data_IF_749424940121
#
_entry.id   IF_749424940121
#
_cell.length_a   1.000
_cell.length_b   1.000
_cell.length_c   1.000
_cell.angle_alpha   90.00
_cell.angle_beta   90.00
_cell.angle_gamma   90.00
#
_symmetry.space_group_name_H-M   'P 1'
#
loop_
_entity.id
_entity.type
_entity.pdbx_description
1 polymer ?
#
# COMPACT_ATOMS: atom_id res chain seq x y z
N UNK A 1 11.15 -33.06 -3.40
CA UNK A 1 10.42 -31.90 -2.86
C UNK A 1 11.16 -30.53 -3.05
N UNK A 2 13.14 -29.61 -3.34
CA UNK A 2 13.27 -29.37 -3.48
C UNK A 2 13.15 -28.70 -4.96
N UNK A 3 13.26 -29.28 -5.71
CA UNK A 3 13.04 -29.24 -7.04
C UNK A 3 11.37 -28.51 -7.32
N UNK A 4 10.75 -28.85 -6.72
CA UNK A 4 9.16 -28.11 -6.81
C UNK A 4 9.50 -26.59 -6.17
N UNK A 5 10.45 -26.36 -4.68
CA UNK A 5 10.15 -25.14 -3.95
C UNK A 5 11.13 -24.42 -5.28
N UNK A 6 12.42 -24.61 -5.64
CA UNK A 6 12.75 -24.08 -6.80
C UNK A 6 12.34 -23.84 -8.17
N UNK A 7 11.43 -24.29 -8.50
CA UNK A 7 10.68 -24.53 -10.08
C UNK A 7 9.43 -23.06 -9.34
N UNK A 8 9.22 -23.12 -8.67
CA UNK A 8 8.20 -22.52 -7.71
C UNK A 8 8.64 -20.85 -7.56
N UNK A 9 9.79 -20.71 -6.96
CA UNK A 9 10.39 -19.64 -6.77
C UNK A 9 10.82 -19.06 -8.23
N UNK A 10 11.16 -19.56 -9.36
CA UNK A 10 11.37 -18.96 -10.37
C UNK A 10 10.87 -18.56 -11.40
N UNK A 11 9.59 -19.34 -10.97
CA UNK A 11 8.16 -18.68 -11.66
C UNK A 11 7.45 -17.64 -10.65
N UNK A 12 7.99 -17.07 -9.97
CA UNK A 12 7.24 -16.39 -9.03
C UNK A 12 8.21 -15.01 -9.43
N UNK A 13 9.22 -15.19 -9.47
CA UNK A 13 10.54 -14.05 -9.95
C UNK A 13 9.84 -13.61 -11.14
N UNK A 14 9.71 -14.72 -12.32
CA UNK A 14 9.08 -14.31 -13.42
C UNK A 14 7.96 -13.44 -13.86
N UNK A 15 6.89 -13.82 -12.98
CA UNK A 15 5.88 -13.53 -13.05
C UNK A 15 5.94 -11.99 -12.49
N UNK A 16 7.10 -11.56 -11.05
CA UNK A 16 6.92 -10.16 -10.67
C UNK A 16 7.78 -9.56 -11.56
N UNK A 17 8.73 -10.09 -12.76
CA UNK A 17 9.72 -9.59 -13.60
C UNK A 17 8.47 -8.97 -14.52
N UNK A 18 7.97 -10.03 -15.16
CA UNK A 18 6.69 -9.52 -16.56
C UNK A 18 5.52 -8.44 -15.38
N UNK A 19 5.29 -8.26 -14.58
CA UNK A 19 4.20 -8.11 -14.06
C UNK A 19 5.10 -5.96 -13.95
N UNK A 20 6.49 -5.94 -12.68
CA UNK A 20 7.09 -5.12 -13.18
C UNK A 20 7.00 -3.95 -14.24
N UNK A 21 7.67 -5.03 -15.96
CA UNK A 21 7.67 -4.52 -16.83
C UNK A 21 6.33 -3.73 -17.35
N UNK A 22 5.00 -4.55 -17.25
CA UNK A 22 3.71 -4.47 -17.38
C UNK A 22 3.33 -2.67 -17.20
N UNK A 23 3.60 -2.59 -15.75
CA UNK A 23 3.48 -1.71 -15.00
C UNK A 23 3.82 -0.37 -15.64
N UNK A 24 6.05 -0.44 -15.33
CA UNK A 24 6.39 0.27 -16.06
C UNK A 24 5.89 0.87 -17.70
N UNK A 25 5.26 0.22 -18.28
CA UNK A 25 5.42 0.42 -19.65
C UNK A 25 3.57 1.37 -19.26
N UNK A 26 3.00 0.56 -18.84
CA UNK A 26 1.56 1.78 -18.26
C UNK A 26 1.79 2.87 -17.94
N UNK A 27 2.70 3.27 -16.87
CA UNK A 27 3.02 4.43 -16.52
C UNK A 27 3.34 5.29 -17.43
N UNK A 28 4.81 4.74 -18.39
CA UNK A 28 4.88 5.45 -19.46
C UNK A 28 4.24 5.64 -21.07
N UNK A 29 3.59 4.71 -21.56
CA UNK A 29 2.17 5.14 -22.27
C UNK A 29 0.84 5.37 -22.51
N UNK A 30 0.96 5.34 -20.95
CA UNK A 30 -0.46 5.65 -20.53
C UNK A 30 -1.33 7.14 -20.73
N UNK A 31 -1.91 6.90 -20.86
CA UNK A 31 -2.75 8.02 -21.56
C UNK A 31 -2.53 9.69 -20.76
N UNK A 32 -1.96 9.36 -19.43
CA UNK A 32 -1.32 10.65 -18.59
C UNK A 32 -0.10 10.68 -18.84
N UNK A 33 0.48 11.98 -18.99
CA UNK A 33 2.09 12.19 -19.27
C UNK A 33 2.08 12.16 -18.01
N UNK A 34 3.48 11.41 -17.20
CA UNK A 34 3.83 11.19 -15.53
C UNK A 34 4.37 12.27 -15.54
N UNK A 35 4.47 13.61 -15.98
CA UNK A 35 5.16 14.51 -15.83
C UNK A 35 4.17 16.10 -15.43
N UNK A 36 3.18 15.46 -15.84
CA UNK A 36 1.95 16.67 -15.29
C UNK A 36 1.38 15.93 -13.49
N UNK A 37 1.68 14.77 -13.39
CA UNK A 37 1.38 14.47 -12.11
C UNK A 37 2.24 15.06 -10.80
N UNK A 38 3.37 15.71 -11.56
CA UNK A 38 4.84 16.54 -10.19
C UNK A 38 4.60 18.25 -10.76
N UNK A 39 3.25 18.53 -11.88
CA UNK A 39 3.49 19.80 -12.00
C UNK A 39 2.24 20.55 -11.17
N UNK A 40 2.05 21.63 -10.40
CA UNK A 40 0.86 21.96 -9.93
C UNK A 40 -0.18 22.59 -10.99
N UNK A 41 -1.46 22.34 -11.00
CA UNK A 41 -2.53 22.89 -11.75
C UNK A 41 -2.18 24.46 -12.28
N UNK A 42 -2.15 25.24 -11.06
CA UNK A 42 -1.93 26.83 -11.35
C UNK A 42 -0.70 27.19 -11.64
N UNK A 43 0.35 26.39 -11.79
CA UNK A 43 1.89 26.91 -12.35
C UNK A 43 2.18 25.82 -13.35
N UNK A 44 1.72 25.36 -13.81
CA UNK A 44 2.69 24.35 -14.93
C UNK A 44 2.88 24.90 -16.05
N UNK A 45 3.52 26.06 -16.23
CA UNK A 45 4.48 26.59 -17.29
C UNK A 45 5.46 25.62 -18.18
N UNK A 46 4.84 25.74 -19.47
CA UNK A 46 5.84 24.89 -20.39
C UNK A 46 7.52 24.45 -20.01
N UNK A 47 8.32 25.48 -19.56
CA UNK A 47 9.54 25.40 -19.58
C UNK A 47 9.27 24.71 -17.64
N UNK A 48 8.59 24.67 -16.74
CA UNK A 48 8.68 23.68 -16.27
C UNK A 48 8.28 23.04 -16.24
N UNK A 49 7.34 22.01 -16.97
CA UNK A 49 7.62 20.45 -17.46
C UNK A 49 8.53 20.29 -18.37
N UNK A 50 9.10 20.92 -18.80
CA UNK A 50 10.27 20.33 -19.29
C UNK A 50 11.47 20.02 -18.48
N UNK A 51 11.52 20.87 -17.35
CA UNK A 51 12.61 20.84 -16.09
C UNK A 51 12.00 19.70 -14.46
N UNK A 52 11.12 19.12 -15.21
CA UNK A 52 10.62 18.36 -14.71
C UNK A 52 10.33 16.97 -15.45
N UNK A 53 10.57 17.09 -16.57
CA UNK A 53 10.85 15.79 -17.53
C UNK A 53 12.21 15.39 -17.67
N UNK A 54 12.71 16.36 -17.57
CA UNK A 54 14.86 16.53 -17.59
C UNK A 54 15.00 15.45 -15.70
N UNK A 55 14.46 16.42 -14.81
CA UNK A 55 14.95 15.74 -13.40
C UNK A 55 14.34 14.15 -13.82
N UNK A 56 13.17 13.85 -14.03
CA UNK A 56 13.13 12.55 -13.65
C UNK A 56 13.57 11.49 -15.29
N UNK A 57 14.12 12.11 -16.11
CA UNK A 57 15.07 11.53 -17.49
C UNK A 57 13.79 10.49 -17.91
N UNK A 58 12.65 11.43 -18.44
CA UNK A 58 11.17 11.13 -19.06
C UNK A 58 12.15 11.16 -20.82
N UNK A 59 13.06 11.83 -20.83
CA UNK A 59 13.27 12.02 -22.41
C UNK A 59 14.56 11.16 -22.60
N UNK A 60 14.59 9.92 -22.16
CA UNK A 60 15.17 8.82 -22.21
C UNK A 60 14.43 7.83 -22.92
N UNK A 61 15.06 7.09 -23.45
CA UNK A 61 14.57 5.56 -23.66
C UNK A 61 13.73 4.90 -22.46
N UNK A 62 12.48 4.02 -23.11
CA UNK A 62 12.29 3.63 -21.75
C UNK A 62 12.82 2.52 -20.94
N UNK A 63 13.22 1.60 -22.13
CA UNK A 63 14.42 0.55 -21.80
C UNK A 63 15.52 0.98 -20.92
N UNK A 64 16.36 2.36 -21.23
CA UNK A 64 17.29 3.07 -20.55
C UNK A 64 16.18 3.23 -18.77
N UNK A 65 15.29 4.00 -18.81
CA UNK A 65 14.83 4.23 -17.84
C UNK A 65 14.20 3.44 -16.75
N UNK A 66 13.98 2.00 -17.27
CA UNK A 66 13.54 0.91 -16.53
C UNK A 66 15.04 0.39 -15.95
N UNK A 67 16.20 0.11 -16.78
CA UNK A 67 17.24 -0.28 -16.24
C UNK A 67 17.43 0.42 -15.36
N UNK A 68 17.72 1.71 -14.88
CA UNK A 68 18.58 2.72 -14.64
C UNK A 68 17.40 2.53 -13.02
N UNK A 69 16.26 2.31 -13.32
CA UNK A 69 15.08 2.24 -11.67
C UNK A 69 15.67 0.61 -11.40
N UNK A 70 15.88 -0.35 -12.14
CA UNK A 70 16.55 -1.53 -11.32
C UNK A 70 17.50 -1.70 -10.88
N UNK A 71 18.68 -1.01 -11.35
CA UNK A 71 19.86 -0.31 -10.82
C UNK A 71 19.56 0.06 -9.67
N UNK A 72 19.24 1.44 -9.51
CA UNK A 72 18.30 2.21 -8.29
C UNK A 72 18.51 0.90 -6.77
N UNK A 73 17.56 0.39 -7.79
CA UNK A 73 17.03 -0.47 -6.37
C UNK A 73 18.35 -1.26 -5.82
N UNK A 74 19.19 -1.77 -6.37
CA UNK A 74 20.29 -2.26 -5.60
C UNK A 74 21.35 -1.49 -5.15
N UNK A 75 21.90 -0.67 -5.82
CA UNK A 75 22.89 0.43 -6.13
C UNK A 75 22.15 1.45 -5.22
N UNK A 76 21.17 1.90 -5.69
CA UNK A 76 21.01 3.56 -4.76
C UNK A 76 20.91 4.34 -6.75
N UNK A 77 20.45 5.45 -6.29
CA UNK A 77 20.17 6.61 -7.00
C UNK A 77 20.32 8.08 -6.68
N UNK A 78 20.74 9.23 -7.48
CA UNK A 78 20.33 10.31 -6.84
C UNK A 78 19.21 11.25 -8.01
N UNK A 79 18.37 11.73 -7.24
CA UNK A 79 17.39 12.18 -8.01
C UNK A 79 17.54 13.57 -8.05
N UNK A 80 17.33 14.22 -9.44
CA UNK A 80 17.62 15.66 -9.34
C UNK A 80 16.61 16.68 -9.23
N UNK A 81 16.01 17.59 -8.63
CA UNK A 81 15.17 17.93 -8.74
C UNK A 81 15.50 19.38 -8.58
N UNK A 82 15.78 19.96 -9.77
CA UNK A 82 16.19 21.35 -10.27
C UNK A 82 17.54 21.56 -9.51
N UNK A 83 17.51 22.66 -8.82
CA UNK A 83 18.66 22.64 -7.82
C UNK A 83 19.42 21.80 -6.68
N UNK A 84 18.10 21.29 -6.29
CA UNK A 84 18.51 20.17 -4.95
C UNK A 84 18.60 18.77 -5.69
N UNK A 85 19.24 17.88 -4.96
CA UNK A 85 20.17 16.52 -5.42
C UNK A 85 19.43 15.63 -4.16
N UNK A 86 18.60 15.14 -4.07
CA UNK A 86 17.59 14.10 -3.46
C UNK A 86 18.65 12.49 -3.55
N UNK A 87 19.09 12.27 -2.46
CA UNK A 87 20.35 11.15 -2.62
C UNK A 87 19.12 9.83 -1.84
N UNK A 88 19.12 8.50 -3.33
CA UNK A 88 18.55 7.65 -2.29
C UNK A 88 19.31 6.43 -2.61
N UNK A 89 19.29 6.12 -0.71
CA UNK A 89 20.49 4.93 -1.28
C UNK A 89 19.88 3.63 -1.08
N UNK A 90 20.06 2.67 -1.16
CA UNK A 90 20.02 1.16 -1.36
C UNK A 90 19.45 0.93 -0.50
N UNK A 91 18.00 -0.17 -0.37
CA UNK A 91 17.26 -0.13 -1.88
C UNK A 91 16.66 0.79 -2.02
N UNK A 92 16.72 1.40 -3.60
CA UNK A 92 16.07 2.68 -3.69
C UNK A 92 14.66 2.73 -4.67
N UNK A 93 13.75 2.40 -4.10
CA UNK A 93 12.58 2.62 -4.37
C UNK A 93 12.02 3.82 -5.35
N UNK A 94 12.74 4.59 -5.36
CA UNK A 94 12.59 6.17 -5.96
C UNK A 94 12.06 7.27 -4.95
N UNK A 95 11.59 8.55 -5.59
CA UNK A 95 11.73 9.62 -4.28
C UNK A 95 10.55 10.08 -5.12
N UNK A 96 9.54 10.39 -3.79
CA UNK A 96 8.33 11.39 -3.97
C UNK A 96 8.44 12.82 -4.18
N UNK A 97 8.71 13.24 -5.40
CA UNK A 97 8.86 14.42 -5.49
C UNK A 97 7.64 15.72 -4.91
N UNK A 98 6.57 14.96 -4.97
CA UNK A 98 5.62 15.93 -3.99
C UNK A 98 5.56 15.71 -2.43
N UNK A 99 5.83 14.88 -2.08
CA UNK A 99 6.53 14.81 -1.06
C UNK A 99 8.17 14.96 -0.41
N UNK A 100 8.39 15.11 -1.00
CA UNK A 100 10.74 15.25 -1.54
C UNK A 100 10.96 14.44 -0.16
N UNK A 101 10.37 12.93 -0.12
CA UNK A 101 11.21 11.99 0.73
C UNK A 101 11.33 10.92 -0.21
N UNK A 102 12.50 10.38 0.38
CA UNK A 102 12.30 8.66 -0.38
C UNK A 102 11.24 8.12 -0.05
N UNK A 103 11.08 6.82 -1.16
CA UNK A 103 10.00 6.52 -1.11
C UNK A 103 9.95 5.03 0.00
N UNK A 104 10.95 4.66 0.10
CA UNK A 104 12.04 3.31 0.70
C UNK A 104 11.43 3.73 1.82
N UNK A 105 12.45 4.78 2.42
CA UNK A 105 11.98 5.48 3.83
C UNK A 105 10.50 5.64 4.52
N UNK A 106 9.17 6.36 3.57
CA UNK A 106 8.46 6.69 3.37
C UNK A 106 7.31 4.66 3.62
N UNK A 107 7.24 4.33 2.84
CA UNK A 107 7.14 2.78 2.87
C UNK A 107 7.48 2.04 4.26
N UNK A 108 8.82 1.99 4.85
CA UNK A 108 9.17 1.43 5.50
C UNK A 108 8.52 1.80 7.33
N UNK A 109 8.43 3.32 6.72
CA UNK A 109 7.64 3.92 8.42
C UNK A 109 6.40 3.87 8.25
N UNK A 110 5.94 3.26 7.46
CA UNK A 110 4.14 3.15 7.33
C UNK A 110 4.33 1.25 7.64
N UNK A 111 4.70 0.34 7.30
CA UNK A 111 5.10 -0.80 7.36
C UNK A 111 4.36 -1.42 8.54
N UNK A 112 4.98 -1.03 9.85
CA UNK A 112 4.75 -1.25 11.06
C UNK A 112 2.93 -1.60 11.42
N UNK A 113 2.79 -0.05 10.70
CA UNK A 113 1.08 0.17 10.98
C UNK A 113 -0.14 -0.74 10.09
N UNK A 114 0.78 -1.44 8.64
CA UNK A 114 -0.23 -2.17 8.01
C UNK A 114 0.01 -2.92 8.58
N UNK A 115 1.27 -3.93 9.01
CA UNK A 115 1.57 -4.97 9.46
C UNK A 115 0.61 -5.60 10.59
N UNK A 116 0.58 -4.57 11.96
CA UNK A 116 -0.24 -4.68 13.14
C UNK A 116 -1.78 -4.89 12.54
N UNK A 117 -2.17 -4.14 11.63
CA UNK A 117 -3.73 -4.02 10.96
C UNK A 117 -4.06 -5.77 10.62
N UNK A 118 -3.24 -6.36 9.87
CA UNK A 118 -3.03 -7.13 8.95
C UNK A 118 -2.91 -8.28 9.96
N UNK A 119 -2.26 -8.43 10.42
CA UNK A 119 -2.07 -9.32 11.62
C UNK A 119 -3.98 -9.19 12.56
N UNK A 120 -4.01 -8.48 13.42
CA UNK A 120 -5.71 -8.36 13.96
C UNK A 120 -6.23 -8.76 12.98
N UNK A 121 -6.06 -7.99 12.20
CA UNK A 121 -7.77 -8.19 11.25
C UNK A 121 -7.79 -10.19 11.22
N UNK A 122 -6.39 -10.54 10.55
CA UNK A 122 -6.19 -12.15 10.36
C UNK A 122 -6.39 -12.76 11.62
N UNK A 123 -6.57 -12.65 12.36
CA UNK A 123 -6.73 -13.02 14.00
C UNK A 123 -8.13 -13.19 14.21
N UNK A 124 -8.93 -11.68 13.84
CA UNK A 124 -10.37 -11.79 14.41
C UNK A 124 -11.04 -12.79 12.73
N UNK A 125 -10.68 -12.54 11.69
CA UNK A 125 -11.34 -13.26 10.44
C UNK A 125 -11.01 -14.75 10.57
N UNK A 126 -10.09 -15.47 11.36
CA UNK A 126 -9.58 -16.65 11.29
C UNK A 126 -10.65 -17.00 12.86
N UNK A 127 -10.55 -16.65 13.72
CA UNK A 127 -11.47 -16.58 14.86
C UNK A 127 -13.18 -16.90 14.78
N UNK A 128 -13.64 -15.93 14.37
CA UNK A 128 -14.61 -15.68 13.98
C UNK A 128 -15.27 -16.32 12.47
N UNK A 129 -14.16 -16.28 11.63
CA UNK A 129 -14.77 -16.52 10.21
C UNK A 129 -14.80 -18.93 10.74
N UNK A 130 -13.97 -19.13 11.29
CA UNK A 130 -13.72 -20.71 11.85
C UNK A 130 -14.44 -21.35 12.93
N UNK A 131 -14.85 -19.82 13.94
CA UNK A 131 -15.94 -20.58 14.79
C UNK A 131 -17.23 -20.18 14.13
N UNK A 132 -17.79 -19.29 13.34
CA UNK A 132 -18.93 -19.23 12.80
C UNK A 132 -19.77 -20.55 12.01
N UNK A 133 -17.79 -20.85 10.95
CA UNK A 133 -18.48 -21.47 10.17
C UNK A 133 -18.34 -23.06 10.58
N UNK A 134 -17.52 -23.40 11.34
CA UNK A 134 -18.07 -24.75 12.71
C UNK A 134 -19.13 -24.81 13.32
N UNK A 135 -19.62 -23.62 13.67
CA UNK A 135 -20.96 -23.24 13.87
C UNK A 135 -22.39 -23.79 13.72
N UNK A 136 -22.44 -23.44 12.46
CA UNK A 136 -23.33 -23.55 11.27
C UNK A 136 -22.87 -24.95 10.43
N UNK A 137 -21.69 -25.59 10.44
CA UNK A 137 -21.80 -27.14 10.31
C UNK A 137 -22.20 -27.70 11.15
N UNK A 138 -22.26 -27.63 12.92
CA UNK A 138 -23.17 -28.35 13.46
C UNK A 138 -24.57 -28.16 13.50
N UNK A 139 -24.95 -27.42 12.98
CA UNK A 139 -26.46 -26.88 13.05
C UNK A 139 -26.91 -26.71 11.83
N UNK A 140 -26.57 -27.50 11.25
CA UNK A 140 -26.57 -27.82 9.17
C UNK A 140 -28.27 -27.86 8.72
N UNK A 141 -29.14 -27.36 8.20
CA UNK A 141 -30.18 -26.93 8.05
C UNK A 141 -31.07 -26.61 8.79
N UNK A 142 -31.20 -26.17 10.33
CA UNK A 142 -31.80 -25.50 10.98
C UNK A 142 -31.79 -23.89 10.46
N UNK A 143 -33.06 -23.19 11.05
CA UNK A 143 -32.97 -21.87 11.01
C UNK A 143 -31.54 -21.05 11.64
N UNK A 144 -30.67 -21.53 12.72
CA UNK A 144 -29.49 -20.63 12.78
C UNK A 144 -28.28 -20.98 11.96
N UNK A 145 -28.29 -22.17 11.13
CA UNK A 145 -27.89 -22.28 10.03
C UNK A 145 -28.07 -21.24 9.12
N UNK A 146 -29.42 -21.06 8.55
CA UNK A 146 -29.42 -19.94 7.70
C UNK A 146 -29.39 -18.74 8.28
N UNK A 147 -29.32 -18.29 9.70
CA UNK A 147 -28.91 -17.28 10.14
C UNK A 147 -27.78 -16.57 9.83
N UNK A 148 -26.96 -17.42 10.21
CA UNK A 148 -25.64 -17.64 10.12
C UNK A 148 -24.74 -17.12 8.85
N UNK A 149 -25.27 -18.17 7.64
CA UNK A 149 -25.07 -17.80 6.52
C UNK A 149 -25.98 -16.44 6.15
N UNK A 150 -26.94 -16.36 5.96
CA UNK A 150 -27.76 -15.11 5.56
C UNK A 150 -27.03 -14.02 6.13
N UNK A 151 -26.88 -13.66 7.14
CA UNK A 151 -25.86 -12.31 7.90
C UNK A 151 -24.38 -12.23 7.74
N UNK A 152 -23.67 -13.70 6.83
CA UNK A 152 -22.24 -13.68 6.39
C UNK A 152 -22.39 -13.15 4.97
N UNK A 153 -23.77 -13.33 4.11
CA UNK A 153 -23.88 -12.91 2.85
C UNK A 153 -24.53 -11.19 2.97
N UNK A 154 -25.61 -11.16 3.92
CA UNK A 154 -25.11 -9.59 3.79
C UNK A 154 -24.46 -8.63 4.02
N UNK A 155 -23.59 -8.94 5.29
CA UNK A 155 -22.49 -8.00 5.58
C UNK A 155 -21.41 -7.99 4.62
N UNK A 156 -21.37 -9.05 3.40
CA UNK A 156 -20.63 -8.89 2.53
C UNK A 156 -20.98 -8.15 1.19
N UNK A 157 -22.15 -8.18 0.90
CA UNK A 157 -22.62 -7.53 0.17
C UNK A 157 -22.81 -5.94 0.57
N UNK A 158 -22.29 -5.69 1.63
CA UNK A 158 -22.18 -3.52 1.72
C UNK A 158 -20.32 -3.67 1.58
N UNK A 159 -20.26 -2.69 0.53
CA UNK A 159 -19.18 -2.38 0.37
C UNK A 159 -18.24 -2.16 1.58
N UNK A 160 -17.19 -2.39 1.28
CA UNK A 160 -16.37 -2.45 2.73
C UNK A 160 -15.96 -1.53 2.93
N UNK A 161 -15.91 -0.02 2.36
CA UNK A 161 -15.41 1.26 2.65
C UNK A 161 -16.31 2.30 3.42
N UNK A 162 -17.92 1.49 2.99
CA UNK A 162 -19.14 2.01 3.62
C UNK A 162 -19.32 1.55 4.99
N UNK A 163 -18.91 0.20 5.32
CA UNK A 163 -18.46 -0.25 6.79
C UNK A 163 -17.21 0.43 7.35
N UNK A 164 -15.91 0.47 6.86
CA UNK A 164 -15.38 1.04 7.33
C UNK A 164 -15.58 2.82 7.49
N UNK A 165 -16.31 3.23 7.12
CA UNK A 165 -16.39 4.72 6.92
C UNK A 165 -17.46 4.82 8.57
N UNK A 166 -18.49 3.87 8.06
CA UNK A 166 -19.46 3.89 9.43
C UNK A 166 -19.15 3.47 10.71
N UNK A 167 -17.97 2.25 10.72
CA UNK A 167 -17.15 1.88 11.77
C UNK A 167 -16.53 3.24 12.39
N UNK A 168 -15.59 3.87 11.75
CA UNK A 168 -15.55 4.99 12.25
C UNK A 168 -16.07 6.14 12.84
N UNK A 169 -17.11 6.63 12.42
CA UNK A 169 -18.24 7.37 12.42
C UNK A 169 -18.62 7.44 13.85
N UNK A 170 -19.65 5.74 14.07
CA UNK A 170 -19.75 5.95 15.21
C UNK A 170 -18.81 5.20 16.68
N UNK A 171 -17.70 3.79 16.02
CA UNK A 171 -16.92 3.49 16.80
C UNK A 171 -16.34 4.75 17.83
N UNK A 172 -15.31 5.26 16.67
CA UNK A 172 -14.20 6.47 17.07
C UNK A 172 -14.69 8.10 17.26
N UNK A 173 -15.51 8.30 16.49
CA UNK A 173 -16.32 9.64 16.75
C UNK A 173 -17.08 9.61 17.79
N UNK A 174 -18.29 9.12 17.98
CA UNK A 174 -19.72 9.02 18.47
C UNK A 174 -19.23 8.50 19.65
N UNK A 175 -19.03 7.23 19.81
CA UNK A 175 -18.79 6.77 21.22
C UNK A 175 -17.21 6.21 21.73
N UNK A 176 -16.15 6.94 20.97
CA UNK A 176 -15.15 6.95 21.49
C UNK A 176 -14.47 5.92 21.77
N UNK A 177 -14.66 5.11 21.32
CA UNK A 177 -14.21 3.39 21.75
C UNK A 177 -12.92 3.25 21.66
N UNK A 178 -12.58 3.84 20.35
CA UNK A 178 -11.10 3.80 19.87
C UNK A 178 -10.50 5.24 19.85
N UNK A 179 -9.04 5.59 19.95
CA UNK A 179 -8.38 6.74 19.59
C UNK A 179 -8.90 7.26 18.47
N UNK A 180 -8.59 8.40 18.24
CA UNK A 180 -8.83 9.63 17.15
C UNK A 180 -7.19 8.89 15.95
N UNK A 181 -7.33 9.25 14.94
CA UNK A 181 -5.91 8.90 14.07
C UNK A 181 -4.47 8.59 14.47
N UNK A 182 -4.39 8.05 14.62
CA UNK A 182 -2.63 7.78 15.04
C UNK A 182 -2.14 6.57 14.87
N UNK A 183 -0.94 5.89 14.53
CA UNK A 183 -0.53 4.78 14.86
C UNK A 183 0.66 5.19 15.94
N UNK A 184 0.27 4.12 17.09
CA UNK A 184 1.09 4.26 18.33
C UNK A 184 1.43 2.70 18.50
N UNK A 185 3.17 2.52 18.42
CA UNK A 185 3.50 1.68 18.67
C UNK A 185 3.47 1.42 20.06
N UNK A 186 3.00 0.03 20.24
CA UNK A 186 2.86 -0.89 21.46
C UNK A 186 4.32 -1.04 22.16
N UNK A 187 5.52 -0.94 20.91
CA UNK A 187 7.06 -1.40 21.84
C UNK A 187 7.57 0.23 22.63
N UNK A 188 7.02 1.19 21.57
CA UNK A 188 7.91 2.34 22.05
C UNK A 188 6.83 2.90 22.81
N UNK A 189 5.96 2.94 22.48
CA UNK A 189 4.59 4.43 23.38
C UNK A 189 3.99 3.89 24.64
N UNK A 190 4.46 2.60 25.06
CA UNK A 190 3.81 1.65 25.54
C UNK A 190 1.66 1.48 26.00
N UNK A 191 1.46 0.56 26.64
CA UNK A 191 -0.08 0.24 26.43
C UNK A 191 -0.63 1.28 27.52
N UNK A 192 -0.33 2.70 27.58
CA UNK A 192 -0.86 3.87 28.36
C UNK A 192 -0.95 5.19 27.40
N UNK A 193 -0.11 4.81 26.21
CA UNK A 193 0.14 6.12 25.55
C UNK A 193 -1.42 6.28 24.74
N UNK A 194 -2.39 5.39 24.73
CA UNK A 194 -3.90 5.66 24.63
C UNK A 194 -4.93 6.63 25.14
N UNK A 195 -4.28 7.17 26.36
CA UNK A 195 -5.20 8.06 27.26
C UNK A 195 -4.68 9.31 27.07
N UNK A 196 -3.64 9.70 26.41
CA UNK A 196 -3.20 10.93 26.45
C UNK A 196 -3.21 12.12 25.44
N UNK A 197 -4.07 11.67 24.48
CA UNK A 197 -4.71 12.51 23.49
C UNK A 197 -6.28 13.22 23.71
N UNK A 198 -6.94 13.22 24.80
CA UNK A 198 -7.66 14.49 25.20
C UNK A 198 -8.00 15.78 25.30
#
# INVERSE_FOLDING_TARGET
>A
MFGYVVRRIISGILVLFVVSIAVFALFFYGPSDPAYAYCPESHCTPGRLAMIRDSLGLDKPVVEQYGNYMKGIFVGNDYKAGALTIPCPAPCLGVSFKLRVNVTDYLLGRFPATLSLACGSAVIFLTLGVGLGTMAARVRGTMADKGIVGSSLLLNSIPYYLLALLSYLYLVSEWGIFPETGYHSPFTDGPLAFHSSR
#
